data_IF_919626813633
#
_entry.id   IF_919626813633
#
_cell.length_a   1.000
_cell.length_b   1.000
_cell.length_c   1.000
_cell.angle_alpha   90.00
_cell.angle_beta   90.00
_cell.angle_gamma   90.00
#
_symmetry.space_group_name_H-M   'P 1'
#
loop_
_entity.id
_entity.type
_entity.pdbx_description
1 polymer ?
#
# COMPACT_ATOMS: atom_id res chain seq x y z
N UNK A 1 13.60 19.87 3.47
CA UNK A 1 14.56 18.60 3.81
C UNK A 1 14.97 18.88 4.89
N UNK A 2 14.35 18.01 5.95
CA UNK A 2 15.31 17.85 7.13
C UNK A 2 16.55 17.34 7.69
N UNK A 3 17.70 18.02 7.26
CA UNK A 3 18.78 17.36 7.55
C UNK A 3 19.00 16.40 9.24
N UNK A 4 18.93 15.33 9.01
CA UNK A 4 19.20 14.73 10.61
C UNK A 4 20.63 15.05 10.28
N UNK A 5 21.46 14.64 11.48
CA UNK A 5 22.38 15.44 12.32
C UNK A 5 22.91 13.69 12.31
N UNK A 6 22.38 12.98 12.83
CA UNK A 6 22.74 11.51 13.01
C UNK A 6 22.52 10.60 11.39
N UNK A 7 23.76 9.58 11.53
CA UNK A 7 24.24 9.06 10.16
C UNK A 7 23.61 7.36 10.64
N UNK A 8 24.03 6.97 12.32
CA UNK A 8 23.50 5.84 12.51
C UNK A 8 21.75 5.78 12.06
N UNK A 9 21.13 4.08 12.10
CA UNK A 9 19.57 4.14 12.08
C UNK A 9 19.08 4.18 13.39
N UNK A 10 19.64 4.03 14.23
CA UNK A 10 19.19 3.57 15.82
C UNK A 10 18.57 4.93 16.07
N UNK A 11 19.92 5.99 15.89
CA UNK A 11 20.06 7.50 16.42
C UNK A 11 18.82 8.29 15.54
N UNK A 12 19.14 8.04 14.08
CA UNK A 12 18.03 8.76 13.57
C UNK A 12 16.80 8.63 13.57
N UNK A 13 16.11 7.87 14.38
CA UNK A 13 14.80 7.61 15.23
C UNK A 13 15.02 8.21 15.97
N UNK A 14 15.87 8.11 17.49
CA UNK A 14 15.87 8.43 18.20
C UNK A 14 15.96 10.65 18.15
N UNK A 15 17.13 10.72 17.15
CA UNK A 15 16.77 12.33 16.78
C UNK A 15 15.55 12.88 16.36
N UNK A 16 14.78 11.86 15.59
CA UNK A 16 13.19 11.92 14.76
C UNK A 16 12.29 12.54 16.03
N UNK A 17 12.51 11.71 17.15
CA UNK A 17 11.65 11.42 18.33
C UNK A 17 12.18 12.77 19.10
N UNK A 18 13.31 13.35 19.35
CA UNK A 18 13.88 14.14 20.27
C UNK A 18 13.34 15.79 19.43
N UNK A 19 13.29 15.81 17.89
CA UNK A 19 12.57 16.86 17.08
C UNK A 19 11.18 16.99 17.13
N UNK A 20 10.53 16.00 17.72
CA UNK A 20 9.29 16.18 18.23
C UNK A 20 8.96 17.24 19.10
N UNK A 21 8.10 18.39 19.54
CA UNK A 21 7.60 18.61 20.62
C UNK A 21 7.22 17.81 21.74
N UNK A 22 7.38 18.04 23.12
CA UNK A 22 6.90 17.35 24.11
C UNK A 22 5.20 17.09 24.26
N UNK A 23 4.39 15.49 23.86
CA UNK A 23 3.52 15.24 23.40
C UNK A 23 2.82 15.82 22.24
N UNK A 24 3.40 15.91 21.72
CA UNK A 24 3.04 15.87 19.71
C UNK A 24 2.63 14.45 19.82
N UNK A 25 1.23 14.84 19.39
CA UNK A 25 0.49 13.70 18.65
C UNK A 25 0.45 14.03 16.83
N UNK A 26 1.21 12.98 16.05
CA UNK A 26 0.99 13.38 14.75
C UNK A 26 -0.56 13.30 14.39
N UNK A 27 -1.30 14.32 13.78
CA UNK A 27 -2.89 14.48 13.55
C UNK A 27 -2.73 13.52 12.67
N UNK A 28 -3.35 12.51 12.77
CA UNK A 28 -4.14 11.13 11.90
C UNK A 28 -4.75 11.54 10.60
N UNK A 29 -4.15 12.92 9.64
CA UNK A 29 -4.12 12.67 8.59
C UNK A 29 -3.24 13.30 7.63
N UNK A 30 -1.64 13.14 7.90
CA UNK A 30 -0.64 13.31 7.27
C UNK A 30 -0.34 11.50 6.83
N UNK A 31 0.72 12.27 5.15
CA UNK A 31 0.89 10.76 4.55
C UNK A 31 2.01 10.46 5.69
N UNK A 32 1.74 9.21 6.45
CA UNK A 32 3.21 8.72 7.11
C UNK A 32 4.00 7.78 5.90
N UNK A 33 5.04 7.79 6.31
CA UNK A 33 6.00 7.16 5.55
C UNK A 33 7.05 6.48 6.20
N UNK A 34 6.92 4.77 6.01
CA UNK A 34 8.43 4.33 6.75
C UNK A 34 9.33 4.39 6.12
N UNK A 35 10.48 4.86 6.51
CA UNK A 35 11.99 4.45 5.90
C UNK A 35 12.03 3.71 6.28
N UNK A 36 13.06 2.77 5.13
CA UNK A 36 13.61 1.79 5.02
C UNK A 36 14.08 0.91 5.90
N UNK A 37 14.83 1.54 6.52
CA UNK A 37 15.69 1.10 7.47
C UNK A 37 14.31 0.51 9.02
N UNK A 38 13.48 1.72 9.21
CA UNK A 38 12.63 1.46 10.14
C UNK A 38 11.39 0.61 9.85
N UNK A 39 11.27 -0.04 8.64
CA UNK A 39 10.51 -1.30 8.22
C UNK A 39 11.48 -2.62 8.22
N UNK A 40 12.24 -2.41 7.27
CA UNK A 40 13.51 -3.73 7.35
C UNK A 40 13.66 -3.91 8.77
N UNK A 41 13.74 -3.10 10.19
CA UNK A 41 13.87 -3.19 11.34
C UNK A 41 12.72 -4.75 12.07
N UNK A 42 11.81 -4.17 11.45
CA UNK A 42 10.46 -4.66 12.25
C UNK A 42 10.10 -6.39 11.85
N UNK A 43 11.16 -6.76 11.09
CA UNK A 43 11.00 -8.05 11.07
C UNK A 43 10.13 -8.51 9.62
N UNK A 44 9.20 -9.64 10.32
CA UNK A 44 7.98 -10.72 9.59
C UNK A 44 7.43 -8.79 8.66
N UNK A 45 6.71 -9.74 7.71
CA UNK A 45 5.51 -8.90 6.67
C UNK A 45 4.79 -8.87 7.78
N UNK A 46 3.75 -9.62 8.39
CA UNK A 46 2.55 -9.82 9.55
C UNK A 46 2.95 -8.28 10.43
N UNK A 47 4.56 -8.17 10.67
CA UNK A 47 4.51 -6.67 12.03
C UNK A 47 3.92 -5.66 10.95
N UNK A 48 4.20 -5.57 9.72
CA UNK A 48 4.36 -4.60 9.51
C UNK A 48 2.71 -4.17 8.71
N UNK A 49 2.11 -5.65 8.58
CA UNK A 49 0.88 -5.37 8.47
C UNK A 49 -0.34 -4.70 9.77
N UNK A 50 0.54 -5.73 10.94
CA UNK A 50 -0.25 -4.99 11.60
C UNK A 50 -0.24 -3.63 11.76
N UNK A 51 1.04 -3.18 12.10
CA UNK A 51 1.32 -1.53 12.48
C UNK A 51 1.27 -0.63 11.25
N UNK A 52 0.21 -1.26 10.11
CA UNK A 52 -0.41 0.05 9.09
C UNK A 52 -1.98 -0.33 9.40
N UNK A 53 -2.35 -1.67 10.58
CA UNK A 53 -3.91 -1.81 10.69
C UNK A 53 -3.70 -1.65 11.75
N UNK A 54 -2.91 -1.56 12.64
CA UNK A 54 -3.83 -1.15 13.91
C UNK A 54 -3.78 0.63 14.06
N UNK A 55 -3.37 1.16 13.04
CA UNK A 55 -3.80 2.85 13.15
C UNK A 55 -5.88 2.65 12.47
N UNK A 56 -5.89 1.69 11.97
CA UNK A 56 -7.38 2.09 11.43
C UNK A 56 -8.74 1.79 12.20
N UNK A 57 -8.38 1.78 13.97
CA UNK A 57 -9.24 1.85 15.28
C UNK A 57 -10.45 1.08 14.67
N UNK A 58 -10.77 0.29 14.06
CA UNK A 58 -11.17 -1.18 13.88
C UNK A 58 -10.65 -2.59 14.07
N UNK A 59 -11.74 -2.86 15.16
CA UNK A 59 -11.66 -4.45 15.67
C UNK A 59 -11.56 -5.24 14.82
N UNK A 60 -13.11 -5.62 14.60
CA UNK A 60 -13.55 -6.29 13.33
C UNK A 60 -12.72 -6.40 12.25
N UNK A 61 -11.98 -5.40 11.58
CA UNK A 61 -11.07 -5.13 10.29
C UNK A 61 -9.86 -6.08 10.43
N UNK A 62 -9.22 -5.58 12.12
CA UNK A 62 -8.28 -5.98 12.55
C UNK A 62 -7.99 -7.59 12.60
N UNK A 63 -9.00 -8.17 13.16
CA UNK A 63 -9.43 -9.76 13.23
C UNK A 63 -9.52 -9.95 11.97
N UNK A 64 -10.15 -9.63 11.01
CA UNK A 64 -10.56 -10.51 9.30
C UNK A 64 -9.09 -10.31 8.90
N UNK A 65 -8.40 -9.11 8.71
CA UNK A 65 -6.90 -9.51 8.16
C UNK A 65 -6.27 -10.81 9.08
N UNK A 66 -6.05 -10.43 10.45
CA UNK A 66 -5.14 -11.53 11.13
C UNK A 66 -5.79 -12.78 10.42
N UNK A 67 -6.73 -12.94 10.45
CA UNK A 67 -7.71 -14.58 9.59
C UNK A 67 -7.18 -14.57 8.29
N UNK A 68 -7.11 -13.53 7.55
CA UNK A 68 -6.88 -13.65 6.08
C UNK A 68 -5.13 -14.04 6.03
N UNK A 69 -4.57 -13.57 6.74
CA UNK A 69 -3.32 -13.69 6.44
C UNK A 69 -2.57 -14.72 7.32
N UNK A 70 -3.25 -15.34 8.47
CA UNK A 70 -2.81 -16.42 8.87
C UNK A 70 -2.87 -17.54 8.45
N UNK A 71 -4.45 -17.84 7.68
CA UNK A 71 -4.22 -18.74 6.58
C UNK A 71 -3.57 -18.69 5.04
N UNK A 72 -3.54 -17.52 4.65
CA UNK A 72 -3.16 -17.49 3.11
C UNK A 72 -1.55 -17.94 3.09
N UNK A 73 -0.36 -18.47 4.44
CA UNK A 73 0.52 -18.33 4.54
C UNK A 73 1.64 -16.72 3.69
N UNK A 74 2.34 -16.78 4.21
CA UNK A 74 3.25 -15.44 4.05
C UNK A 74 3.65 -14.90 2.62
N UNK A 75 3.34 -15.85 1.61
CA UNK A 75 4.06 -15.60 0.24
C UNK A 75 2.97 -14.91 -0.98
N UNK A 76 2.43 -13.55 -0.46
CA UNK A 76 1.12 -13.15 -1.01
C UNK A 76 0.84 -11.82 -1.05
N UNK A 77 1.83 -10.99 -1.25
CA UNK A 77 2.23 -9.46 -1.56
C UNK A 77 1.01 -9.25 -2.69
N UNK A 78 1.29 -10.21 -3.97
CA UNK A 78 0.51 -10.08 -5.44
C UNK A 78 -0.84 -10.88 -5.66
N UNK A 79 -1.59 -10.58 -6.07
CA UNK A 79 -2.98 -11.42 -6.41
C UNK A 79 -2.30 -12.54 -7.60
N UNK A 80 -1.47 -12.83 -8.16
CA UNK A 80 -1.08 -13.99 -8.99
C UNK A 80 0.50 -13.50 -9.71
N UNK A 81 1.34 -14.67 -9.53
CA UNK A 81 2.58 -14.23 -10.75
C UNK A 81 2.33 -13.65 -11.82
N UNK A 82 1.91 -13.47 -12.30
CA UNK A 82 1.67 -12.54 -13.59
C UNK A 82 1.23 -11.45 -13.25
N UNK A 83 0.77 -11.33 -12.29
CA UNK A 83 0.43 -9.71 -11.57
C UNK A 83 1.66 -9.26 -10.70
N UNK A 84 2.67 -9.76 -10.23
CA UNK A 84 3.92 -9.57 -9.82
C UNK A 84 4.74 -9.42 -10.91
N UNK A 85 5.17 -9.89 -12.39
CA UNK A 85 5.68 -10.35 -12.91
C UNK A 85 5.25 -8.24 -14.30
N UNK A 86 3.81 -7.88 -14.15
CA UNK A 86 3.18 -7.07 -14.84
C UNK A 86 3.64 -5.85 -13.72
N UNK A 87 3.55 -6.12 -12.53
CA UNK A 87 4.19 -4.90 -11.58
C UNK A 87 5.70 -4.50 -11.88
N UNK A 88 6.34 -5.60 -12.00
CA UNK A 88 8.06 -5.15 -11.79
C UNK A 88 8.43 -4.97 -13.04
N UNK A 89 7.41 -5.24 -14.63
CA UNK A 89 7.79 -4.63 -15.62
C UNK A 89 7.67 -3.08 -15.38
N UNK A 90 6.24 -2.61 -14.98
CA UNK A 90 6.02 -1.47 -15.40
C UNK A 90 6.86 -0.71 -14.18
N UNK A 91 7.16 -0.83 -12.67
CA UNK A 91 8.68 -0.35 -12.01
C UNK A 91 9.70 -0.28 -12.80
N UNK A 92 9.99 -1.21 -13.78
CA UNK A 92 11.62 -1.14 -14.53
C UNK A 92 11.46 -0.28 -15.75
N UNK A 93 10.59 0.45 -16.08
CA UNK A 93 9.94 0.75 -17.50
C UNK A 93 10.28 2.41 -17.24
N UNK A 94 10.14 3.31 -18.38
CA UNK A 94 10.17 4.82 -18.25
C UNK A 94 9.52 5.67 -16.94
N UNK A 95 8.83 4.59 -16.15
CA UNK A 95 8.32 5.66 -14.79
C UNK A 95 8.52 5.15 -13.44
N UNK A 96 10.03 4.59 -13.43
CA UNK A 96 10.89 4.41 -12.84
C UNK A 96 11.33 5.12 -11.43
N UNK A 97 11.31 6.24 -11.71
CA UNK A 97 11.61 7.80 -11.36
C UNK A 97 10.30 8.37 -10.28
N UNK A 98 9.35 8.32 -10.67
CA UNK A 98 7.64 8.28 -9.64
C UNK A 98 7.26 6.69 -8.90
N UNK A 99 7.62 5.54 -9.41
CA UNK A 99 7.26 4.69 -8.65
C UNK A 99 8.54 5.02 -7.70
N UNK A 100 9.78 5.25 -7.53
CA UNK A 100 10.51 5.51 -6.31
C UNK A 100 10.72 6.41 -5.65
N UNK A 101 9.45 7.81 -6.15
CA UNK A 101 9.66 9.18 -5.40
C UNK A 101 8.29 9.27 -4.85
N UNK A 102 6.94 8.41 -5.04
CA UNK A 102 5.85 8.44 -4.84
C UNK A 102 5.21 7.22 -4.39
N UNK A 103 5.34 6.53 -3.55
CA UNK A 103 4.86 5.37 -3.29
C UNK A 103 3.17 5.54 -2.90
N UNK A 104 2.53 6.08 -2.97
CA UNK A 104 1.11 6.34 -3.37
C UNK A 104 0.83 5.96 -4.83
N UNK A 105 1.81 6.41 -5.63
CA UNK A 105 1.42 6.39 -7.11
C UNK A 105 1.77 4.34 -7.38
N UNK A 106 3.13 4.29 -6.93
CA UNK A 106 3.26 2.81 -7.00
C UNK A 106 2.08 1.87 -5.87
N UNK A 107 1.70 2.06 -5.23
CA UNK A 107 0.41 1.40 -4.41
C UNK A 107 -1.14 1.44 -5.09
N UNK A 108 -1.19 2.56 -5.73
CA UNK A 108 -2.55 2.88 -6.87
C UNK A 108 -2.13 2.15 -8.56
N UNK A 109 -0.92 1.83 -8.58
CA UNK A 109 -0.72 1.11 -9.73
C UNK A 109 -0.78 -0.22 -9.91
N UNK A 110 -0.67 -0.71 -8.38
CA UNK A 110 -0.54 -2.13 -8.05
C UNK A 110 -2.08 -2.38 -8.22
N UNK A 111 -2.71 -1.65 -7.32
CA UNK A 111 -4.56 -2.26 -7.15
C UNK A 111 -5.04 -1.90 -8.52
N UNK A 112 -4.68 -1.09 -9.51
CA UNK A 112 -5.06 -1.21 -10.94
C UNK A 112 -4.91 -2.30 -11.96
N UNK A 113 -3.28 -2.57 -11.74
CA UNK A 113 -2.64 -4.06 -12.15
C UNK A 113 -3.26 -5.31 -12.19
N UNK A 114 -4.33 -5.36 -10.57
CA UNK A 114 -4.41 -6.46 -10.06
C UNK A 114 -5.19 -6.95 -10.77
N UNK A 115 -6.09 -6.99 -11.54
CA UNK A 115 -7.14 -6.95 -12.52
C UNK A 115 -6.32 -6.76 -14.25
N UNK A 116 -6.90 -7.58 -15.56
CA UNK A 116 -6.60 -7.68 -16.65
C UNK A 116 -7.21 -6.42 -16.79
N UNK A 117 -8.65 -6.82 -16.85
CA UNK A 117 -9.31 -5.93 -17.35
C UNK A 117 -9.81 -4.49 -16.52
N UNK A 118 -9.70 -4.26 -15.90
CA UNK A 118 -8.83 -2.94 -15.23
C UNK A 118 -8.25 -2.09 -15.94
N UNK A 119 -7.15 -2.72 -15.71
CA UNK A 119 -5.48 -2.37 -16.40
C UNK A 119 -5.41 -1.90 -17.80
N UNK A 120 -6.43 -2.49 -18.40
CA UNK A 120 -6.65 -2.28 -19.95
C UNK A 120 -7.26 -0.64 -20.05
N UNK A 121 -8.44 -0.67 -19.31
CA UNK A 121 -9.06 0.82 -19.01
C UNK A 121 -8.39 1.54 -18.42
N UNK A 122 -7.24 1.40 -17.86
CA UNK A 122 -6.98 2.29 -17.08
C UNK A 122 -5.58 2.92 -17.34
N UNK A 123 -4.68 1.98 -18.48
CA UNK A 123 -3.25 2.16 -19.04
C UNK A 123 -3.04 3.24 -19.13
N UNK A 124 -4.05 3.77 -20.18
CA UNK A 124 -4.17 5.23 -20.80
C UNK A 124 -3.96 6.44 -20.19
N UNK A 125 -4.77 6.22 -19.05
CA UNK A 125 -4.56 7.46 -17.93
C UNK A 125 -3.56 7.25 -17.01
N UNK A 126 -3.10 6.44 -16.79
CA UNK A 126 -1.94 5.95 -15.90
C UNK A 126 -0.19 6.78 -16.94
N UNK A 127 0.12 7.61 -16.34
CA UNK A 127 1.52 8.61 -16.72
C UNK A 127 2.67 8.31 -16.15
N UNK A 128 3.30 9.25 -16.87
CA UNK A 128 5.08 9.26 -16.28
C UNK A 128 4.71 10.66 -15.21
N UNK A 129 3.62 11.14 -15.33
CA UNK A 129 3.30 12.54 -14.16
C UNK A 129 2.65 11.97 -13.03
N UNK A 130 1.94 11.19 -13.41
CA UNK A 130 0.96 10.70 -12.55
C UNK A 130 -0.54 9.74 -12.87
N UNK A 131 -1.48 9.94 -11.78
CA UNK A 131 -2.84 9.05 -12.79
C UNK A 131 -4.17 9.64 -12.49
N UNK A 132 -4.59 9.71 -13.78
CA UNK A 132 -6.11 10.76 -14.19
C UNK A 132 -7.16 9.67 -14.02
N UNK A 133 -7.17 9.96 -12.74
CA UNK A 133 -8.89 8.48 -12.18
C UNK A 133 -9.77 9.49 -12.69
N UNK A 134 -10.36 10.34 -13.49
CA UNK A 134 -11.40 11.37 -13.25
C UNK A 134 -11.50 10.99 -15.07
N UNK A 135 -10.66 10.35 -15.97
CA UNK A 135 -10.82 10.13 -17.34
C UNK A 135 -11.01 8.18 -17.28
N UNK A 136 -11.11 7.88 -16.26
CA UNK A 136 -11.01 6.59 -16.24
C UNK A 136 -12.54 6.44 -16.34
N UNK A 137 -13.17 5.32 -17.12
CA UNK A 137 -14.85 5.11 -17.40
C UNK A 137 -14.84 3.57 -17.12
N UNK A 138 -15.62 3.40 -15.97
CA UNK A 138 -16.05 2.48 -15.38
C UNK A 138 -16.77 1.39 -16.04
N UNK A 139 -17.50 2.18 -17.58
CA UNK A 139 -18.61 1.16 -17.93
C UNK A 139 -18.72 -0.06 -17.78
N UNK A 140 -19.67 -0.83 -17.30
CA UNK A 140 -19.99 -2.50 -16.85
C UNK A 140 -18.68 -3.09 -16.61
N UNK A 141 -18.19 -2.68 -15.30
CA UNK A 141 -16.98 -3.20 -14.88
C UNK A 141 -18.07 -4.07 -13.62
N UNK A 142 -16.87 -4.91 -13.24
CA UNK A 142 -17.21 -6.28 -11.82
C UNK A 142 -17.23 -5.47 -10.70
N UNK A 143 -18.12 -5.42 -9.72
CA UNK A 143 -17.96 -5.28 -8.21
C UNK A 143 -16.97 -5.02 -7.87
N UNK A 144 -15.79 -6.34 -7.96
CA UNK A 144 -14.55 -6.47 -7.61
C UNK A 144 -13.75 -5.05 -8.14
N UNK A 145 -13.50 -4.97 -9.24
CA UNK A 145 -12.88 -4.06 -10.36
C UNK A 145 -13.20 -2.34 -10.10
N UNK A 146 -14.68 -2.26 -9.59
CA UNK A 146 -15.01 -1.26 -8.98
C UNK A 146 -14.16 -1.08 -7.70
N UNK A 147 -14.36 -1.88 -6.62
CA UNK A 147 -13.56 -1.71 -5.51
C UNK A 147 -12.37 -1.91 -5.46
N UNK A 148 -11.24 -2.11 -6.66
CA UNK A 148 -9.97 -2.38 -6.18
C UNK A 148 -9.95 -0.70 -7.20
N UNK A 149 -11.02 -0.22 -8.03
CA UNK A 149 -10.65 0.89 -8.69
C UNK A 149 -10.78 2.45 -7.31
N UNK A 150 -11.56 2.47 -6.95
CA UNK A 150 -12.26 3.03 -5.79
C UNK A 150 -10.57 3.05 -4.69
N UNK A 151 -10.20 1.30 -3.91
CA UNK A 151 -9.29 1.78 -3.71
C UNK A 151 -8.21 2.24 -4.00
N UNK A 152 -7.90 1.99 -5.34
CA UNK A 152 -6.55 2.79 -5.96
C UNK A 152 -6.73 4.36 -5.84
N UNK A 153 -7.73 5.32 -6.54
CA UNK A 153 -8.23 6.22 -6.04
C UNK A 153 -7.64 6.95 -4.55
N UNK A 154 -7.71 6.59 -3.43
CA UNK A 154 -7.97 6.25 -2.39
C UNK A 154 -6.39 6.53 -1.76
N UNK A 155 -5.72 5.28 -2.35
CA UNK A 155 -4.57 5.14 -1.66
C UNK A 155 -3.73 6.12 -2.45
N UNK A 156 -4.01 6.80 -3.81
CA UNK A 156 -3.26 7.65 -4.70
C UNK A 156 -3.70 9.18 -3.31
N UNK A 157 -4.80 9.37 -3.81
CA UNK A 157 -5.34 11.25 -3.26
C UNK A 157 -5.48 11.32 -1.79
N UNK A 158 -5.14 9.83 -1.00
CA UNK A 158 -5.38 10.21 0.22
C UNK A 158 -7.12 10.39 0.94
N UNK A 159 -7.78 10.44 -0.39
CA UNK A 159 -9.26 10.42 -0.20
C UNK A 159 -9.63 9.45 0.79
N UNK A 160 -11.30 9.39 1.02
CA UNK A 160 -12.10 8.65 2.37
C UNK A 160 -13.29 8.02 0.88
N UNK A 161 -12.46 7.51 -0.24
CA UNK A 161 -14.18 7.21 -0.77
C UNK A 161 -14.54 5.22 -0.49
N UNK A 162 -13.67 5.12 0.06
CA UNK A 162 -14.31 3.58 0.60
C UNK A 162 -14.28 4.04 2.25
N UNK A 163 -15.33 2.91 2.86
CA UNK A 163 -15.38 3.74 4.71
C UNK A 163 -14.56 2.29 4.87
N UNK A 164 -14.45 2.34 6.33
CA UNK A 164 -13.85 1.16 6.84
C UNK A 164 -14.64 0.31 7.20
N UNK A 165 -15.95 0.57 7.63
CA UNK A 165 -17.12 0.05 7.36
C UNK A 165 -17.39 -0.99 6.38
N UNK A 166 -16.83 -0.97 5.11
CA UNK A 166 -17.57 -1.57 4.00
C UNK A 166 -15.99 -2.40 3.58
N UNK A 167 -14.73 -1.96 4.18
CA UNK A 167 -13.93 -2.98 4.03
C UNK A 167 -14.28 -3.95 4.92
N UNK A 168 -14.79 -4.04 6.08
CA UNK A 168 -14.96 -5.03 7.26
C UNK A 168 -16.34 -6.01 6.99
N UNK A 169 -17.06 -5.67 5.64
CA UNK A 169 -17.95 -6.23 5.54
C UNK A 169 -17.63 -7.76 4.29
N UNK A 170 -18.14 -8.84 4.55
CA UNK A 170 -17.08 -10.07 3.92
C UNK A 170 -18.11 -10.16 2.47
N UNK A 171 -19.51 -9.63 2.29
CA UNK A 171 -20.45 -9.88 1.40
C UNK A 171 -20.27 -8.79 0.20
N UNK A 172 -19.89 -7.84 1.01
CA UNK A 172 -18.91 -6.58 -0.04
C UNK A 172 -17.72 -6.79 -0.37
N UNK A 173 -16.89 -6.98 0.38
CA UNK A 173 -15.11 -7.13 -0.06
C UNK A 173 -14.82 -8.55 0.26
N UNK A 174 -14.59 -9.56 -0.81
CA UNK A 174 -13.61 -10.28 -0.81
C UNK A 174 -12.97 -10.79 0.00
N UNK A 175 -12.03 -11.56 0.85
CA UNK A 175 -10.91 -11.72 1.05
C UNK A 175 -9.75 -11.55 0.61
N UNK A 176 -9.75 -12.02 -1.12
CA UNK A 176 -8.71 -11.77 -1.61
C UNK A 176 -8.62 -10.71 -2.42
N UNK A 177 -9.60 -9.38 -1.89
CA UNK A 177 -10.12 -8.35 -2.40
C UNK A 177 -9.04 -7.12 -0.94
N UNK A 178 -9.68 -7.42 -0.10
CA UNK A 178 -9.00 -7.18 0.92
C UNK A 178 -7.57 -6.95 1.44
N UNK A 179 -6.97 -8.19 1.15
CA UNK A 179 -5.76 -8.42 0.82
C UNK A 179 -4.65 -7.54 0.27
N UNK A 180 -5.47 -7.34 -1.24
CA UNK A 180 -4.69 -6.58 -2.32
C UNK A 180 -4.56 -5.37 -1.91
N UNK A 181 -5.70 -5.01 -0.88
CA UNK A 181 -6.37 -3.00 -0.58
C UNK A 181 -5.12 -3.41 0.63
N UNK A 182 -5.09 -4.34 1.52
CA UNK A 182 -4.14 -3.64 2.74
C UNK A 182 -2.50 -3.96 2.28
N UNK A 183 -2.30 -4.68 1.29
CA UNK A 183 -1.14 -4.78 0.80
C UNK A 183 -0.89 -3.49 -0.22
N UNK A 184 -1.52 -2.79 -0.87
CA UNK A 184 -1.33 -1.25 -1.59
C UNK A 184 -1.07 -0.29 -0.13
N UNK A 185 -1.65 -0.42 0.88
CA UNK A 185 -1.14 0.40 2.00
C UNK A 185 0.26 0.33 2.43
N UNK A 186 0.32 -1.12 2.70
CA UNK A 186 1.95 -1.54 2.94
C UNK A 186 2.77 -0.67 2.23
N UNK A 187 2.96 -0.41 0.60
CA UNK A 187 3.30 -0.48 -0.45
C UNK A 187 3.61 1.45 -0.10
N UNK A 188 1.72 1.44 -0.38
CA UNK A 188 1.73 3.42 0.12
C UNK A 188 3.20 4.05 1.20
N UNK A 189 3.24 2.89 2.31
CA UNK A 189 3.64 3.43 3.55
C UNK A 189 5.10 3.33 3.95
N UNK A 190 5.62 1.96 2.93
CA UNK A 190 7.13 1.33 2.97
C UNK A 190 7.75 1.71 1.72
N UNK A 191 7.03 1.89 0.52
CA UNK A 191 7.67 2.39 -0.77
C UNK A 191 7.60 0.98 -1.33
N UNK A 192 8.41 1.01 -2.50
CA UNK A 192 8.86 -0.15 -3.36
C UNK A 192 9.30 -1.27 -2.89
N UNK A 193 10.47 -0.68 -1.88
CA UNK A 193 11.65 -1.72 -1.56
C UNK A 193 11.16 -2.80 -1.09
N UNK A 194 10.17 -3.12 -0.52
CA UNK A 194 9.03 -4.05 -0.25
C UNK A 194 9.01 -5.41 -1.38
N UNK A 195 8.36 -4.66 -2.52
CA UNK A 195 7.77 -5.47 -3.39
C UNK A 195 9.38 -6.60 -4.25
N UNK A 196 10.00 -6.05 -3.55
CA UNK A 196 11.57 -6.82 -4.55
C UNK A 196 12.21 -7.95 -3.26
N UNK A 197 11.39 -7.54 -1.94
CA UNK A 197 11.51 -8.77 -1.22
C UNK A 197 10.93 -10.22 -1.52
N UNK A 198 12.28 -10.77 -2.10
CA UNK A 198 11.18 -12.21 -2.42
C UNK A 198 10.84 -13.17 -1.02
N UNK A 199 11.51 -13.27 -0.19
CA UNK A 199 11.39 -14.17 0.76
C UNK A 199 11.24 -13.13 2.21
N UNK A 200 10.32 -13.36 2.81
CA UNK A 200 9.99 -12.14 3.99
C UNK A 200 10.03 -13.50 5.16
N UNK A 201 10.58 -14.70 4.69
CA UNK A 201 11.47 -15.74 5.83
C UNK A 201 12.58 -15.93 5.36
N UNK A 202 13.67 -15.27 5.99
CA UNK A 202 15.23 -16.08 5.87
C UNK A 202 15.55 -15.88 7.98
N UNK A 203 15.01 -16.69 8.25
CA UNK A 203 15.44 -17.04 9.67
C UNK A 203 14.16 -17.44 10.71
#
# INVERSE_FOLDING_TARGET
MSKLFCSSPQLCVLERQMQQPPGYRPRGGGIWIMNEAEWRNRGNYLEIVDCVVSRMQMEHLKRRIEEIFCEAGQKLIFSSPAHKEKYLLLMRGKRADIFGSHPNYAAAVFLLSADDGLWERAKRHVTDTGIYFDRIRLGGVTLEQYILFHAAKDVHNGTKHIRLSELADRELVADRLLRLIVNAFVIQKCGVGMTKQEEWNAD
#
